data_IF_328858943315
#
_entry.id   IF_328858943315
#
_cell.length_a   1.000
_cell.length_b   1.000
_cell.length_c   1.000
_cell.angle_alpha   90.00
_cell.angle_beta   90.00
_cell.angle_gamma   90.00
#
_symmetry.space_group_name_H-M   'P 1'
#
loop_
_entity.id
_entity.type
_entity.pdbx_description
1 polymer ?
#
# COMPACT_ATOMS: atom_id res chain seq x y z
N UNK A 1 -22.96 1.45 -1.89
CA UNK A 1 -22.48 0.85 -1.27
C UNK A 1 -23.64 0.75 0.34
N UNK A 2 -23.36 -0.04 0.59
CA UNK A 2 -24.64 -0.75 1.65
C UNK A 2 -24.04 -1.94 2.84
N UNK A 3 -24.13 -0.84 4.08
CA UNK A 3 -23.91 -1.83 5.49
C UNK A 3 -25.17 -2.75 5.28
N UNK A 4 -24.80 -4.12 5.14
CA UNK A 4 -25.98 -5.30 5.78
C UNK A 4 -26.19 -5.65 7.53
N UNK A 5 -25.30 -4.85 8.33
CA UNK A 5 -25.32 -4.63 9.41
C UNK A 5 -25.45 -3.51 10.17
N UNK A 6 -24.47 -3.41 11.02
CA UNK A 6 -24.71 -2.02 11.98
C UNK A 6 -24.02 -1.15 11.47
N UNK A 7 -24.42 -0.02 10.79
CA UNK A 7 -23.68 1.06 10.18
C UNK A 7 -22.64 1.34 11.53
N UNK A 8 -21.30 1.84 11.05
CA UNK A 8 -19.82 2.43 11.07
C UNK A 8 -20.03 3.52 11.57
N UNK A 9 -19.61 3.75 13.14
CA UNK A 9 -18.64 4.99 13.46
C UNK A 9 -18.15 5.94 12.13
N UNK A 10 -18.14 7.08 12.22
CA UNK A 10 -16.63 8.29 11.06
C UNK A 10 -16.31 9.21 12.26
N UNK A 11 -15.19 9.08 11.79
CA UNK A 11 -14.24 10.18 12.61
C UNK A 11 -13.94 11.25 11.73
N UNK A 12 -14.21 12.28 11.64
CA UNK A 12 -14.08 13.38 10.77
C UNK A 12 -13.05 13.83 10.86
N UNK A 13 -11.32 13.56 10.21
CA UNK A 13 -10.10 13.43 10.19
C UNK A 13 -9.42 14.76 9.84
N UNK A 14 -10.13 15.45 8.64
CA UNK A 14 -10.24 16.57 8.25
C UNK A 14 -11.13 17.48 7.13
N UNK A 15 -11.43 18.44 6.92
CA UNK A 15 -12.25 19.15 6.57
C UNK A 15 -12.30 17.86 4.91
N UNK A 16 -14.05 17.55 4.63
CA UNK A 16 -13.94 16.81 3.59
C UNK A 16 -13.66 15.29 3.58
N UNK A 17 -12.70 14.78 4.75
CA UNK A 17 -12.49 13.30 4.76
C UNK A 17 -12.89 13.08 5.59
N UNK A 18 -13.72 11.43 5.69
CA UNK A 18 -14.28 10.93 6.65
C UNK A 18 -13.28 9.55 7.02
N UNK A 19 -13.14 9.11 8.35
CA UNK A 19 -12.79 7.72 8.08
C UNK A 19 -13.84 6.80 8.98
N UNK A 20 -14.60 5.78 8.33
CA UNK A 20 -15.45 5.02 9.17
C UNK A 20 -14.82 3.75 10.01
N UNK A 21 -15.23 3.40 10.66
CA UNK A 21 -14.54 2.45 11.46
C UNK A 21 -15.64 1.42 12.40
N UNK A 22 -15.63 0.30 13.09
CA UNK A 22 -16.56 -0.60 13.67
C UNK A 22 -16.76 0.52 15.07
N UNK A 23 -17.50 0.65 15.02
CA UNK A 23 -17.93 1.22 16.34
C UNK A 23 -17.94 0.21 17.99
N UNK A 24 -17.53 -1.13 17.97
CA UNK A 24 -17.39 -2.14 18.93
C UNK A 24 -16.40 -2.41 19.08
N UNK A 25 -15.68 -2.75 18.17
CA UNK A 25 -14.05 -2.99 18.14
C UNK A 25 -13.04 -2.40 17.18
N UNK A 26 -13.36 -1.06 16.57
CA UNK A 26 -12.46 0.39 16.50
C UNK A 26 -11.45 -0.42 14.88
N UNK A 27 -11.81 -1.39 14.23
CA UNK A 27 -11.54 -1.67 13.39
C UNK A 27 -11.76 -0.79 11.88
N UNK A 28 -10.75 0.03 11.54
CA UNK A 28 -10.97 0.77 10.18
C UNK A 28 -11.81 0.02 8.95
N UNK A 29 -12.46 0.91 8.59
CA UNK A 29 -13.24 0.18 7.59
C UNK A 29 -12.79 0.92 6.26
N UNK A 30 -13.01 2.29 6.34
CA UNK A 30 -12.84 2.85 5.17
C UNK A 30 -12.27 4.06 4.85
N UNK A 31 -11.52 4.82 4.11
CA UNK A 31 -11.33 6.54 4.17
C UNK A 31 -12.30 6.64 3.35
N UNK A 32 -12.86 8.07 3.06
CA UNK A 32 -13.47 8.59 2.23
C UNK A 32 -13.74 9.76 1.75
N UNK A 33 -13.50 10.76 0.82
CA UNK A 33 -13.27 11.76 0.53
C UNK A 33 -13.76 12.22 -1.28
N UNK A 34 -13.40 13.69 -1.33
CA UNK A 34 -13.88 13.97 -2.66
C UNK A 34 -12.80 13.92 -3.67
N UNK A 35 -11.71 13.01 -3.13
CA UNK A 35 -10.99 11.96 -4.68
C UNK A 35 -10.27 13.25 -5.37
N UNK A 36 -10.58 15.14 -5.26
CA UNK A 36 -9.70 15.51 -6.24
C UNK A 36 -10.32 15.60 -7.67
N UNK A 37 -9.52 15.36 -8.27
CA UNK A 37 -9.99 15.43 -10.11
C UNK A 37 -10.72 14.01 -10.65
N UNK A 38 -10.50 13.23 -9.61
CA UNK A 38 -11.20 11.54 -9.90
C UNK A 38 -12.90 11.57 -9.41
N UNK A 39 -12.65 12.79 -8.59
CA UNK A 39 -14.25 12.83 -7.87
C UNK A 39 -14.17 11.82 -6.31
N UNK A 40 -15.76 11.70 -6.25
CA UNK A 40 -15.67 11.17 -4.69
C UNK A 40 -15.14 10.12 -4.49
N UNK A 41 -14.13 9.42 -3.53
CA UNK A 41 -13.44 8.30 -3.38
C UNK A 41 -13.57 7.72 -1.94
N UNK A 42 -14.28 6.39 -2.26
CA UNK A 42 -14.14 5.24 -1.00
C UNK A 42 -13.23 4.66 -0.78
N UNK A 43 -11.95 4.12 0.01
CA UNK A 43 -11.38 3.35 -0.05
C UNK A 43 -11.26 2.24 0.60
N UNK A 44 -10.84 1.12 0.92
CA UNK A 44 -11.54 -0.39 1.18
C UNK A 44 -10.32 -0.62 1.93
N UNK A 45 -9.69 -0.86 3.78
CA UNK A 45 -8.98 -1.93 4.03
C UNK A 45 -8.95 -3.04 3.48
N UNK A 46 -7.89 -3.41 2.30
CA UNK A 46 -7.93 -5.09 2.26
C UNK A 46 -8.41 -5.90 3.36
N UNK A 47 -7.71 -5.54 4.55
CA UNK A 47 -7.41 -6.88 6.02
C UNK A 47 -9.12 -6.79 6.10
N UNK A 48 -9.86 -6.22 5.91
CA UNK A 48 -11.22 -6.50 6.11
C UNK A 48 -12.55 -7.18 5.75
N UNK A 49 -11.74 -7.48 4.43
CA UNK A 49 -12.80 -8.51 3.36
C UNK A 49 -12.09 -10.26 3.67
N UNK A 50 -13.24 -10.32 3.32
CA UNK A 50 -13.55 -12.08 3.83
C UNK A 50 -12.21 -12.78 3.30
N UNK A 51 -11.82 -12.72 2.08
CA UNK A 51 -10.76 -13.25 1.29
C UNK A 51 -9.66 -12.06 0.58
N UNK A 52 -8.70 -11.28 1.93
CA UNK A 52 -7.47 -10.75 1.44
C UNK A 52 -6.50 -10.65 0.05
N UNK A 53 -6.44 -12.34 0.23
CA UNK A 53 -5.17 -12.59 -1.03
C UNK A 53 -6.04 -12.48 -1.79
N UNK A 54 -7.73 -12.26 -2.45
CA UNK A 54 -7.83 -12.29 -4.04
C UNK A 54 -7.45 -10.52 -4.58
N UNK A 55 -7.00 -9.68 -3.48
CA UNK A 55 -6.64 -8.48 -4.31
C UNK A 55 -5.35 -8.03 -3.19
N UNK A 56 -4.18 -8.50 -4.13
CA UNK A 56 -2.89 -8.12 -3.61
C UNK A 56 -2.62 -6.95 -4.23
N UNK A 57 -1.44 -6.17 -3.37
CA UNK A 57 -1.33 -5.20 -4.12
C UNK A 57 -0.94 -5.07 -4.94
N UNK A 58 -0.91 -4.06 -6.50
CA UNK A 58 -0.37 -3.88 -7.53
C UNK A 58 1.17 -2.94 -7.87
N UNK A 59 0.84 -1.81 -6.82
CA UNK A 59 2.47 -0.85 -6.57
C UNK A 59 1.76 -0.62 -5.01
N UNK A 60 2.97 0.28 -5.01
CA UNK A 60 3.46 0.76 -3.79
C UNK A 60 3.65 2.62 -4.23
N UNK A 61 2.55 3.14 -3.37
CA UNK A 61 2.45 4.50 -3.51
C UNK A 61 3.05 5.12 -2.18
N UNK A 62 3.81 6.53 -2.51
CA UNK A 62 4.45 7.23 -1.08
C UNK A 62 5.61 6.36 -1.13
N UNK A 63 6.18 5.46 -1.33
CA UNK A 63 7.17 4.61 -0.76
C UNK A 63 8.39 4.98 -0.44
N UNK A 64 8.68 6.23 -0.49
CA UNK A 64 9.60 7.57 0.03
C UNK A 64 9.50 7.41 1.28
N UNK A 65 8.52 7.50 1.77
CA UNK A 65 8.17 7.57 3.54
C UNK A 65 8.43 6.96 4.16
N UNK A 66 8.41 5.67 3.68
CA UNK A 66 8.84 4.21 4.38
C UNK A 66 10.17 4.32 4.86
N UNK A 67 10.16 3.76 6.34
CA UNK A 67 11.10 3.25 7.45
C UNK A 67 12.45 2.67 6.34
N UNK A 68 13.60 3.16 6.26
CA UNK A 68 15.19 2.78 5.72
C UNK A 68 15.35 1.51 6.00
N UNK A 69 15.05 0.46 7.32
CA UNK A 69 14.88 -0.71 7.48
C UNK A 69 13.93 -1.56 6.86
N UNK A 70 12.82 -0.94 6.23
CA UNK A 70 11.44 -2.05 6.18
C UNK A 70 11.76 -1.76 4.86
N UNK A 71 11.35 -3.41 4.20
CA UNK A 71 11.31 -3.61 2.83
C UNK A 71 10.39 -4.54 2.21
N UNK A 72 9.68 -4.54 1.63
CA UNK A 72 8.86 -5.30 1.08
C UNK A 72 8.92 -6.19 -0.04
N UNK A 73 9.42 -7.83 0.09
CA UNK A 73 9.88 -8.18 -0.40
C UNK A 73 9.35 -9.23 -1.49
N UNK A 74 8.92 -7.60 -2.64
CA UNK A 74 8.24 -8.23 -4.14
C UNK A 74 8.47 -8.02 -5.11
N UNK A 75 8.20 -7.43 -6.02
CA UNK A 75 9.11 -6.92 -7.32
C UNK A 75 7.97 -5.79 -8.23
N UNK A 76 6.72 -5.25 -7.16
CA UNK A 76 5.84 -4.34 -7.58
C UNK A 76 6.67 -3.18 -7.68
N UNK A 77 6.43 -2.34 -8.73
CA UNK A 77 6.90 -0.94 -8.69
C UNK A 77 6.65 0.12 -7.80
N UNK A 78 7.61 0.74 -7.15
CA UNK A 78 7.61 1.88 -6.33
C UNK A 78 7.36 3.01 -6.57
N UNK A 79 6.72 3.90 -6.70
CA UNK A 79 6.12 5.54 -6.13
C UNK A 79 6.32 6.52 -5.39
N UNK A 80 7.21 7.47 -5.38
CA UNK A 80 7.80 8.54 -4.30
C UNK A 80 6.39 9.21 -3.94
N UNK A 81 5.19 9.19 -4.92
CA UNK A 81 3.64 9.82 -4.23
C UNK A 81 2.82 9.62 -5.35
N UNK A 82 1.68 9.47 -5.21
CA UNK A 82 0.62 9.49 -5.54
C UNK A 82 1.13 10.07 -7.26
N UNK A 83 -0.07 9.49 -8.25
CA UNK A 83 0.29 9.70 -9.75
C UNK A 83 -0.68 9.33 -10.50
N UNK A 84 -0.75 9.92 -12.08
CA UNK A 84 -2.11 9.64 -12.92
C UNK A 84 -0.81 8.63 -13.66
N UNK A 85 -1.49 8.14 -14.64
CA UNK A 85 -1.53 7.16 -15.36
C UNK A 85 -0.53 7.33 -16.61
N UNK A 86 0.73 6.41 -16.39
CA UNK A 86 1.99 6.86 -17.90
C UNK A 86 3.22 7.41 -16.99
N UNK A 87 3.12 7.81 -15.99
CA UNK A 87 4.37 7.98 -14.79
C UNK A 87 5.11 6.83 -14.32
N UNK A 88 6.28 6.77 -14.56
CA UNK A 88 7.58 6.04 -14.46
C UNK A 88 7.75 5.60 -13.35
N UNK A 89 7.62 4.13 -12.47
CA UNK A 89 8.16 4.31 -11.18
C UNK A 89 9.78 4.56 -10.87
N UNK A 90 9.96 5.27 -9.65
CA UNK A 90 11.20 5.30 -9.52
C UNK A 90 12.34 3.99 -9.20
N UNK A 91 11.47 2.63 -8.71
CA UNK A 91 12.25 1.67 -8.13
C UNK A 91 11.16 1.18 -8.45
N UNK A 92 11.80 -0.85 -8.94
CA UNK A 92 10.82 -1.65 -8.52
C UNK A 92 11.67 -3.28 -7.97
N UNK A 93 10.73 -3.78 -6.82
CA UNK A 93 11.49 -4.40 -5.84
C UNK A 93 12.60 -3.87 -4.88
N UNK A 94 12.66 -4.32 -3.42
CA UNK A 94 13.35 -3.80 -2.94
C UNK A 94 15.21 -3.65 -3.38
N UNK A 95 15.96 -2.89 -2.75
CA UNK A 95 17.15 -2.01 -2.91
C UNK A 95 17.88 -3.08 -2.43
N UNK A 96 18.55 -3.91 -3.57
CA UNK A 96 19.47 -4.81 -3.45
C UNK A 96 20.22 -4.59 -2.11
N UNK A 97 20.54 -5.57 -1.39
CA UNK A 97 21.57 -4.98 0.22
C UNK A 97 22.67 -5.43 -0.67
N UNK A 98 23.71 -4.42 -0.02
CA UNK A 98 24.65 -3.93 -0.60
C UNK A 98 25.47 -5.36 0.22
N UNK A 99 25.79 -6.74 -0.21
CA UNK A 99 26.73 -7.62 0.18
C UNK A 99 25.99 -9.00 -0.24
N UNK A 100 27.06 -9.31 -1.40
CA UNK A 100 27.20 -10.48 -1.80
C UNK A 100 27.58 -10.99 -3.10
N UNK A 101 29.21 -9.66 -3.31
CA UNK A 101 30.45 -10.44 -4.36
C UNK A 101 31.19 -11.31 -3.61
N UNK A 102 30.17 -12.63 -3.10
CA UNK A 102 31.09 -13.74 -2.89
C UNK A 102 31.86 -13.89 -4.36
N UNK A 103 33.06 -13.68 -4.60
CA UNK A 103 33.46 -14.54 -5.86
C UNK A 103 34.11 -15.78 -5.20
N UNK A 104 33.45 -17.06 -5.58
CA UNK A 104 33.60 -17.78 -6.23
C UNK A 104 34.91 -18.13 -6.85
N UNK A 105 36.41 -18.23 -5.30
CA UNK A 105 36.92 -19.21 -6.34
C UNK A 105 37.01 -20.47 -6.67
N UNK A 106 37.53 -19.89 -7.95
CA UNK A 106 37.29 -21.05 -8.75
C UNK A 106 38.86 -22.15 -8.40
N UNK A 107 39.14 -22.75 -7.78
CA UNK A 107 39.57 -23.80 -7.44
C UNK A 107 40.01 -24.66 -8.72
N UNK A 108 41.39 -25.15 -9.16
CA UNK A 108 41.42 -25.94 -9.94
C UNK A 108 41.49 -26.02 -11.69
N UNK A 109 42.70 -26.27 -12.04
CA UNK A 109 44.17 -26.98 -12.16
C UNK A 109 45.18 -26.28 -13.39
N UNK A 110 46.17 -26.90 -13.41
CA UNK A 110 47.37 -26.90 -14.55
C UNK A 110 47.80 -25.38 -14.50
#
# INVERSE_FOLDING_TARGET
>A
MAYTASQPSIYSSSPGVGRAFCGHCGTPLTWEGDGGEIGPLVELYTGTLDNPEAFPPEQHIHHREHLSWFETLDRLPRYSEWHDDGESPYQYGPVAGEGEGEERESGEEE
#
